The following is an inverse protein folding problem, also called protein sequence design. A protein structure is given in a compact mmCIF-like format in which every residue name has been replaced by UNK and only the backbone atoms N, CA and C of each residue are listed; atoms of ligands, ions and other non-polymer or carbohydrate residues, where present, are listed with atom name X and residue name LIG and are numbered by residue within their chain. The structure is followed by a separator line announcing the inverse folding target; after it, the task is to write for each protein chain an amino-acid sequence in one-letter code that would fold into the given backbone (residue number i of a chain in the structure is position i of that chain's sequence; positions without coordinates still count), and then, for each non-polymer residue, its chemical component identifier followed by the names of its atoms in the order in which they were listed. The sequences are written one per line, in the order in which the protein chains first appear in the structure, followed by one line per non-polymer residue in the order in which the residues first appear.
data_IF_723465662359
#
_entry.id   IF_723465662359
#
_cell.length_a   1.000
_cell.length_b   1.000
_cell.length_c   1.000
_cell.angle_alpha   90.00
_cell.angle_beta   90.00
_cell.angle_gamma   90.00
#
_symmetry.space_group_name_H-M   'P 1'
#
loop_
_entity.id
_entity.type
_entity.pdbx_description
1 polymer ?
#
# COMPACT_ATOMS: atom_id res chain seq x y z
N UNK A 1 -19.25 11.29 -0.55
CA UNK A 1 -18.52 12.59 -1.79
C UNK A 1 -16.95 12.38 -1.46
N UNK A 2 -15.94 11.64 -1.47
CA UNK A 2 -14.65 11.72 -1.31
C UNK A 2 -14.27 13.14 -2.04
N UNK A 3 -13.50 13.90 -1.27
CA UNK A 3 -12.98 15.28 -1.63
C UNK A 3 -11.27 15.02 -1.31
N UNK A 4 -10.66 14.63 -3.06
CA UNK A 4 -9.32 14.85 -3.25
C UNK A 4 -8.74 15.89 -2.87
N UNK A 5 -7.81 16.19 -1.84
CA UNK A 5 -7.03 17.48 -1.99
C UNK A 5 -5.60 17.32 -2.24
N UNK A 6 -4.78 17.29 -3.50
CA UNK A 6 -3.84 17.25 -4.28
C UNK A 6 -3.08 18.42 -3.66
N UNK A 7 -1.56 19.09 -3.92
CA UNK A 7 -0.99 19.45 -4.23
C UNK A 7 -0.10 19.77 -5.73
N UNK A 8 -0.60 20.92 -6.78
CA UNK A 8 -0.08 20.41 -8.03
C UNK A 8 1.15 20.97 -8.08
N UNK A 9 1.85 20.52 -8.34
CA UNK A 9 3.44 21.07 -8.96
C UNK A 9 3.77 20.35 -10.89
N UNK A 10 3.08 21.51 -11.05
CA UNK A 10 3.30 21.25 -13.06
C UNK A 10 4.85 20.48 -12.72
N UNK A 11 4.23 19.01 -13.03
CA UNK A 11 5.52 17.99 -13.36
C UNK A 11 5.39 17.79 -15.00
N UNK A 12 6.78 17.79 -16.03
CA UNK A 12 6.80 17.32 -16.97
C UNK A 12 6.31 15.92 -17.43
N UNK A 13 6.31 15.14 -16.16
CA UNK A 13 5.74 14.01 -16.65
C UNK A 13 4.51 13.97 -16.01
N UNK A 14 3.69 13.08 -16.72
CA UNK A 14 2.03 12.97 -16.83
C UNK A 14 2.28 12.49 -15.45
N UNK A 15 0.87 12.05 -15.35
CA UNK A 15 0.28 11.70 -13.70
C UNK A 15 0.88 10.03 -13.11
N UNK A 16 1.22 9.95 -12.42
CA UNK A 16 1.90 8.63 -11.97
C UNK A 16 0.61 7.57 -12.01
N UNK A 17 -0.47 7.30 -11.24
CA UNK A 17 -1.64 6.94 -11.10
C UNK A 17 -2.56 7.96 -11.60
N UNK A 18 -3.49 7.28 -12.55
CA UNK A 18 -4.33 7.63 -13.18
C UNK A 18 -5.81 6.62 -12.50
N UNK A 19 -6.66 7.10 -12.16
CA UNK A 19 -8.08 6.09 -12.35
C UNK A 19 -8.98 6.91 -13.04
N UNK A 20 -9.71 5.84 -14.11
CA UNK A 20 -10.78 6.48 -14.54
C UNK A 20 -12.27 6.17 -14.65
N UNK A 21 -13.04 6.54 -14.12
CA UNK A 21 -14.71 5.90 -14.18
C UNK A 21 -14.44 4.42 -13.83
N UNK A 22 -13.97 4.47 -12.56
CA UNK A 22 -13.30 3.47 -11.73
C UNK A 22 -14.99 3.15 -10.57
N UNK A 23 -15.41 1.62 -10.57
CA UNK A 23 -16.91 1.39 -10.45
C UNK A 23 -16.35 0.30 -9.91
N UNK A 24 -16.84 -0.20 -8.66
CA UNK A 24 -17.01 -1.20 -7.92
C UNK A 24 -18.39 -1.93 -7.26
N UNK A 25 -18.38 -3.07 -8.03
CA UNK A 25 -19.81 -3.70 -7.65
C UNK A 25 -19.58 -5.11 -6.56
N UNK A 26 -20.47 -5.33 -5.98
CA UNK A 26 -20.64 -6.54 -4.91
C UNK A 26 -21.76 -6.76 -5.06
N UNK A 27 -22.22 -7.66 -6.27
CA UNK A 27 -23.86 -7.97 -5.95
C UNK A 27 -24.12 -6.61 -6.78
N UNK A 28 -25.58 -6.43 -6.31
CA UNK A 28 -26.00 -5.40 -6.32
C UNK A 28 -25.63 -3.85 -5.67
N UNK A 29 -24.75 -4.48 -4.78
CA UNK A 29 -24.39 -3.07 -3.66
C UNK A 29 -23.04 -2.29 -4.94
N UNK A 30 -23.13 -0.63 -5.05
CA UNK A 30 -22.51 -0.10 -5.79
C UNK A 30 -21.27 0.46 -4.46
N UNK A 31 -20.16 -0.24 -4.49
CA UNK A 31 -19.03 0.30 -3.33
C UNK A 31 -18.19 1.71 -4.00
N UNK A 32 -18.09 1.74 -4.93
CA UNK A 32 -17.69 3.17 -6.06
C UNK A 32 -18.09 2.89 -7.24
N UNK A 33 -18.13 4.26 -7.69
CA UNK A 33 -19.40 4.62 -8.29
C UNK A 33 -18.83 5.73 -9.58
N UNK A 34 -18.24 4.97 -10.52
CA UNK A 34 -17.38 5.96 -11.72
C UNK A 34 -16.46 7.48 -11.26
N UNK A 35 -15.55 6.66 -10.62
CA UNK A 35 -14.20 7.95 -10.19
C UNK A 35 -13.48 7.92 -11.18
N UNK A 36 -12.82 9.21 -10.71
CA UNK A 36 -11.85 9.30 -11.77
C UNK A 36 -10.80 10.41 -10.95
N UNK A 37 -9.61 10.25 -11.15
CA UNK A 37 -8.86 11.25 -10.05
C UNK A 37 -7.44 11.12 -10.44
N UNK A 38 -6.21 11.85 -11.04
CA UNK A 38 -5.25 11.33 -10.85
C UNK A 38 -4.18 11.90 -9.51
N UNK A 39 -3.27 11.09 -9.45
CA UNK A 39 -2.18 11.26 -8.38
C UNK A 39 -0.94 11.53 -9.09
N UNK A 40 0.36 12.30 -8.93
CA UNK A 40 1.32 12.48 -9.46
C UNK A 40 2.85 12.06 -8.54
N UNK A 41 3.66 11.94 -9.34
CA UNK A 41 4.80 10.98 -8.39
C UNK A 41 5.01 12.51 -7.42
N UNK A 42 5.67 11.69 -6.25
CA UNK A 42 5.60 12.45 -4.34
C UNK A 42 4.13 13.24 -3.77
N UNK A 43 3.32 12.88 -4.89
CA UNK A 43 2.12 13.36 -4.44
C UNK A 43 1.70 12.73 -3.03
N UNK A 44 1.11 13.49 -1.77
CA UNK A 44 0.37 12.88 -0.55
C UNK A 44 -1.43 12.83 -1.19
N UNK A 45 -2.04 11.75 -1.46
CA UNK A 45 -3.22 12.18 -1.49
C UNK A 45 -4.01 11.11 -0.38
N UNK A 46 -5.39 12.03 0.26
CA UNK A 46 -5.95 11.08 1.60
C UNK A 46 -7.24 11.76 0.92
N UNK A 47 -7.94 9.94 1.21
CA UNK A 47 -9.34 10.18 0.89
C UNK A 47 -10.09 10.21 1.94
N UNK A 48 -10.89 11.10 2.39
CA UNK A 48 -11.95 11.58 3.51
C UNK A 48 -13.16 11.07 3.27
N UNK A 49 -14.09 10.40 4.23
CA UNK A 49 -15.78 9.88 3.64
C UNK A 49 -15.67 9.21 5.04
N UNK A 50 -17.15 9.04 5.23
CA UNK A 50 -17.19 8.17 6.54
C UNK A 50 -16.95 6.47 6.16
N UNK A 51 -17.29 5.56 7.25
CA UNK A 51 -17.27 4.52 6.84
C UNK A 51 -18.37 3.64 6.13
N UNK A 52 -17.91 2.93 5.33
CA UNK A 52 -18.73 2.31 4.42
C UNK A 52 -18.22 3.13 3.11
N UNK A 53 -17.93 4.33 2.73
CA UNK A 53 -18.14 5.38 1.81
C UNK A 53 -17.32 4.59 0.56
N UNK A 54 -16.83 3.42 0.43
CA UNK A 54 -15.92 2.51 -0.37
C UNK A 54 -14.30 2.91 -0.31
N UNK A 55 -13.60 4.00 0.71
CA UNK A 55 -12.03 3.58 0.58
C UNK A 55 -11.32 2.69 0.69
N UNK A 56 -11.57 2.06 1.78
CA UNK A 56 -11.39 0.26 1.17
C UNK A 56 -11.08 0.14 0.29
N UNK A 57 -12.59 -0.39 -0.49
CA UNK A 57 -12.69 -0.78 -1.96
C UNK A 57 -11.58 -0.37 -2.88
N UNK A 58 -11.10 0.82 -2.80
CA UNK A 58 -10.28 1.54 -3.97
C UNK A 58 -9.41 1.23 -3.54
N UNK A 59 -8.55 1.84 -2.36
CA UNK A 59 -7.28 0.89 -2.19
C UNK A 59 -6.88 -0.63 -3.05
N UNK A 60 -8.38 -1.30 -2.17
CA UNK A 60 -8.08 -2.77 -2.78
C UNK A 60 -7.95 -2.90 -4.63
N UNK A 61 -8.87 -2.14 -4.88
CA UNK A 61 -8.67 -2.09 -6.74
C UNK A 61 -7.65 -1.41 -6.96
N UNK A 62 -6.95 -0.77 -6.63
CA UNK A 62 -5.36 0.69 -7.16
C UNK A 62 -4.35 -1.09 -6.96
N UNK A 63 -4.65 -1.89 -5.70
CA UNK A 63 -3.65 -2.76 -5.60
C UNK A 63 -4.01 -4.16 -6.52
N UNK A 64 -5.06 -3.91 -7.09
CA UNK A 64 -5.39 -5.65 -7.60
C UNK A 64 -6.02 -7.04 -6.63
N UNK A 65 -6.48 -6.23 -5.47
CA UNK A 65 -6.87 -7.18 -4.40
C UNK A 65 -8.06 -7.47 -5.00
N UNK A 66 -9.09 -6.32 -4.93
CA UNK A 66 -10.23 -6.73 -5.89
C UNK A 66 -10.22 -6.40 -7.36
N UNK A 67 -10.64 -6.95 -8.35
CA UNK A 67 -10.94 -6.41 -9.47
C UNK A 67 -11.97 -5.32 -9.42
N UNK A 68 -11.56 -4.44 -10.37
CA UNK A 68 -12.97 -3.25 -10.61
C UNK A 68 -14.11 -3.92 -11.44
N UNK A 69 -15.34 -3.55 -11.02
CA UNK A 69 -16.26 -4.25 -12.46
C UNK A 69 -16.08 -3.24 -13.68
N UNK A 70 -16.00 -2.06 -13.62
CA UNK A 70 -15.07 -1.65 -14.77
C UNK A 70 -14.40 0.01 -14.56
N UNK A 71 -14.03 0.69 -15.59
CA UNK A 71 -12.98 1.57 -15.42
C UNK A 71 -11.61 0.84 -15.77
N UNK A 72 -10.55 2.01 -15.47
CA UNK A 72 -9.23 1.76 -15.86
C UNK A 72 -8.84 2.17 -14.44
N UNK A 73 -7.19 1.49 -13.96
CA UNK A 73 -6.27 1.94 -13.26
C UNK A 73 -5.03 2.24 -14.21
N UNK A 74 -4.58 2.85 -14.33
CA UNK A 74 -3.01 3.39 -15.29
C UNK A 74 -2.32 3.86 -13.86
N UNK A 75 -1.16 2.85 -14.16
CA UNK A 75 -0.09 3.08 -13.54
C UNK A 75 1.39 3.16 -13.91
N UNK A 76 2.35 4.68 -13.82
CA UNK A 76 3.38 4.99 -14.59
C UNK A 76 2.84 4.74 -15.90
N UNK A 77 2.06 5.34 -16.79
CA UNK A 77 1.72 5.15 -17.69
C UNK A 77 1.27 4.24 -18.74
N UNK A 78 1.37 2.93 -18.12
CA UNK A 78 0.87 1.30 -17.94
C UNK A 78 -0.50 1.41 -17.66
N UNK A 79 -1.23 0.51 -18.36
CA UNK A 79 -2.80 -0.13 -17.89
C UNK A 79 -2.46 -1.03 -17.02
N UNK A 80 -2.86 -0.82 -16.00
CA UNK A 80 -3.12 -2.35 -14.91
C UNK A 80 -3.67 -2.93 -14.35
N UNK A 81 -5.14 -2.40 -15.08
CA UNK A 81 -6.88 -3.08 -14.82
C UNK A 81 -6.78 -4.42 -14.41
N UNK A 82 -6.03 -4.94 -15.21
CA UNK A 82 -6.67 -6.57 -14.86
C UNK A 82 -5.37 -7.49 -14.85
N UNK A 83 -3.75 -6.98 -14.10
CA UNK A 83 -2.98 -7.68 -13.44
C UNK A 83 -3.15 -7.92 -12.10
N UNK A 84 -2.91 -9.13 -12.18
CA UNK A 84 -2.76 -9.46 -10.58
C UNK A 84 -1.62 -8.54 -9.71
N UNK A 85 -2.14 -8.74 -8.50
CA UNK A 85 -1.51 -7.50 -7.08
C UNK A 85 -0.03 -8.61 -7.39
N UNK A 86 0.24 -9.29 -8.16
CA UNK A 86 1.68 -9.78 -7.68
C UNK A 86 2.55 -9.24 -8.68
N UNK A 87 1.89 -8.37 -9.85
CA UNK A 87 2.52 -7.67 -11.01
C UNK A 87 2.24 -6.21 -11.00
N UNK A 88 1.96 -5.51 -9.61
CA UNK A 88 1.75 -4.15 -9.41
C UNK A 88 2.67 -3.74 -8.31
N UNK A 89 3.50 -2.41 -8.86
CA UNK A 89 4.03 -1.92 -8.23
C UNK A 89 3.51 -0.99 -6.73
N UNK A 90 3.31 -2.15 -5.85
CA UNK A 90 2.40 -1.07 -4.77
C UNK A 90 3.29 -1.69 -3.36
N UNK A 91 3.74 -0.71 -1.73
CA UNK A 91 3.32 -1.16 -0.88
C UNK A 91 2.22 -1.13 -0.29
N UNK A 92 2.08 -2.05 0.60
CA UNK A 92 0.42 -1.87 1.59
C UNK A 92 0.60 -1.90 2.67
N UNK A 93 -0.11 -1.14 3.87
CA UNK A 93 -0.41 -1.16 4.82
C UNK A 93 -1.98 -1.24 5.15
N UNK A 94 -2.85 -2.89 5.85
CA UNK A 94 -3.52 -2.91 6.26
C UNK A 94 -3.82 -1.88 7.62
N UNK A 95 -5.68 -2.12 7.49
CA UNK A 95 -5.63 -1.87 9.11
C UNK A 95 -5.41 -2.45 9.93
N UNK A 96 -5.76 -3.58 10.21
CA UNK A 96 -5.30 -4.90 11.15
C UNK A 96 -3.65 -5.20 11.17
N UNK A 97 -2.83 -3.90 10.39
CA UNK A 97 -1.16 -4.42 10.18
C UNK A 97 -1.09 -5.62 9.31
N UNK A 98 -1.85 -6.58 9.46
CA UNK A 98 -1.14 -7.95 8.76
C UNK A 98 -0.26 -8.20 8.80
N UNK A 99 0.39 -8.31 9.95
CA UNK A 99 1.75 -8.97 10.36
C UNK A 99 1.34 -10.27 10.04
N UNK A 100 2.68 -11.08 9.81
CA UNK A 100 2.65 -12.66 9.87
C UNK A 100 3.07 -12.85 11.46
N UNK A 101 2.01 -13.37 12.24
CA UNK A 101 2.14 -13.49 13.55
C UNK A 101 3.35 -14.97 13.88
N UNK A 102 3.71 -15.63 13.25
CA UNK A 102 4.19 -17.09 13.71
C UNK A 102 5.90 -16.66 12.99
N UNK A 103 6.02 -15.50 12.05
CA UNK A 103 7.52 -14.79 11.82
C UNK A 103 7.99 -13.70 12.91
N UNK A 104 9.19 -13.63 12.86
CA UNK A 104 9.88 -12.41 13.67
C UNK A 104 9.56 -11.29 13.22
N UNK A 105 10.08 -10.03 13.34
CA UNK A 105 9.92 -8.87 13.15
C UNK A 105 10.98 -8.84 11.54
N UNK A 106 12.14 -9.38 11.89
CA UNK A 106 13.23 -9.75 10.43
C UNK A 106 12.65 -10.45 9.76
N UNK A 107 11.64 -11.79 9.66
CA UNK A 107 11.41 -12.41 8.90
C UNK A 107 9.73 -11.47 8.12
N UNK A 108 9.04 -10.14 9.18
CA UNK A 108 8.26 -9.68 8.08
C UNK A 108 8.70 -8.65 7.65
N UNK A 109 10.17 -8.22 7.77
CA UNK A 109 10.41 -7.18 6.37
C UNK A 109 10.71 -7.86 5.68
N UNK A 110 11.78 -9.09 5.45
CA UNK A 110 12.11 -9.81 4.84
C UNK A 110 11.47 -10.61 3.64
N UNK A 111 10.11 -10.78 4.29
CA UNK A 111 9.28 -11.53 3.61
C UNK A 111 9.45 -11.51 1.75
N UNK A 112 8.98 -9.79 1.54
CA UNK A 112 8.90 -9.56 0.42
C UNK A 112 10.32 -9.98 -0.27
N UNK A 113 11.39 -9.58 -0.06
CA UNK A 113 12.51 -9.50 -0.65
C UNK A 113 12.92 -10.80 -0.66
N UNK A 114 13.06 -11.83 -0.11
CA UNK A 114 12.99 -13.00 -0.04
C UNK A 114 12.23 -13.97 -1.29
N UNK A 115 10.83 -13.62 -1.47
CA UNK A 115 10.33 -14.23 -2.28
C UNK A 115 10.46 -13.26 -4.17
N UNK A 116 11.26 -12.39 -3.82
CA UNK A 116 11.89 -12.08 -5.07
C UNK A 116 13.17 -12.13 -5.54
N UNK A 117 13.92 -13.28 -5.05
CA UNK A 117 15.18 -13.60 -4.99
C UNK A 117 16.47 -13.23 -4.85
N UNK A 118 15.70 -11.80 -3.64
CA UNK A 118 17.12 -10.78 -3.56
C UNK A 118 18.23 -11.73 -2.29
N UNK A 119 19.65 -11.26 -2.60
CA UNK A 119 21.00 -11.78 -1.96
C UNK A 119 20.68 -11.61 -0.68
N UNK A 120 20.98 -12.95 0.14
CA UNK A 120 21.07 -12.60 1.73
C UNK A 120 21.76 -11.36 1.92
N UNK A 121 22.66 -10.83 1.72
CA UNK A 121 23.29 -9.95 2.30
C UNK A 121 22.60 -8.42 1.90
N UNK A 122 21.87 -8.30 0.99
CA UNK A 122 21.41 -7.35 0.40
C UNK A 122 19.99 -6.92 1.26
N UNK A 123 19.52 -8.44 1.72
CA UNK A 123 18.05 -8.36 2.28
C UNK A 123 18.15 -7.92 3.92
N UNK A 124 19.46 -8.34 4.28
CA UNK A 124 20.01 -8.38 5.80
C UNK A 124 20.33 -6.48 5.69
N UNK A 125 20.61 -5.87 5.09
CA UNK A 125 21.15 -4.55 5.15
C UNK A 125 20.00 -3.71 4.87
N UNK A 126 19.23 -4.33 4.18
CA UNK A 126 18.28 -3.26 3.48
C UNK A 126 17.29 -3.76 4.88
N UNK A 127 16.24 -4.36 5.82
CA UNK A 127 16.08 -4.63 6.90
C UNK A 127 16.89 -4.08 8.11
N UNK A 128 18.18 -4.29 8.24
CA UNK A 128 18.87 -3.22 9.32
C UNK A 128 18.56 -1.73 8.66
N UNK A 129 18.65 -1.38 7.82
CA UNK A 129 17.94 0.09 7.37
C UNK A 129 16.38 0.32 8.11
N UNK A 130 15.51 -0.65 7.51
CA UNK A 130 14.49 0.12 7.67
C UNK A 130 13.85 -0.26 9.01
N UNK A 131 14.48 -1.23 9.68
CA UNK A 131 14.83 -1.07 11.53
C UNK A 131 15.41 0.30 11.48
N UNK A 132 16.30 0.99 11.67
CA UNK A 132 16.53 1.64 11.94
C UNK A 132 15.97 3.29 11.87
N UNK A 133 15.03 3.42 10.63
CA UNK A 133 13.99 3.93 9.87
C UNK A 133 12.68 4.53 10.54
N UNK A 134 12.75 2.92 11.36
CA UNK A 134 11.28 3.45 12.28
C UNK A 134 11.83 3.29 13.53
N UNK A 135 13.27 3.26 13.87
CA UNK A 135 13.07 3.19 15.61
C UNK A 135 13.24 1.44 16.33
N UNK A 136 13.35 0.75 15.23
CA UNK A 136 12.78 -0.46 16.24
C UNK A 136 14.72 -1.43 15.77
N UNK A 137 15.69 -0.77 16.06
CA UNK A 137 16.57 -1.16 15.94
C UNK A 137 16.85 -2.11 17.42
N UNK A 138 17.47 -3.11 17.49
CA UNK A 138 17.62 -4.31 18.65
C UNK A 138 16.49 -5.62 18.96
N UNK A 139 15.12 -5.06 18.11
CA UNK A 139 13.53 -5.88 17.79
C UNK A 139 14.05 -6.73 16.79
N UNK A 140 14.71 -7.50 15.83
CA UNK A 140 14.16 -8.10 15.42
C UNK A 140 13.89 -9.42 15.32
N UNK A 141 14.36 -9.81 16.80
CA UNK A 141 13.97 -11.01 16.74
C UNK A 141 12.61 -11.38 17.99
N UNK A 142 12.19 -10.25 17.94
CA UNK A 142 10.54 -10.38 18.17
C UNK A 142 9.46 -10.91 17.64
N UNK A 143 8.73 -11.76 17.80
CA UNK A 143 7.70 -11.47 17.38
C UNK A 143 6.25 -10.15 17.48
N UNK A 144 5.09 -10.50 16.68
CA UNK A 144 4.29 -9.33 16.38
C UNK A 144 3.95 -9.23 17.90
N UNK A 145 3.58 -9.90 18.85
CA UNK A 145 2.93 -10.48 20.08
C UNK A 145 3.58 -9.86 21.05
N UNK A 146 4.74 -9.83 21.26
CA UNK A 146 5.77 -9.18 22.14
C UNK A 146 6.09 -7.42 21.61
N UNK A 147 5.56 -6.73 20.79
CA UNK A 147 5.49 -5.73 20.67
C UNK A 147 3.97 -4.63 20.92
N UNK A 148 4.01 -3.62 21.07
CA UNK A 148 2.83 -2.62 21.42
C UNK A 148 2.49 -2.28 20.11
N UNK A 149 1.16 -1.93 19.93
CA UNK A 149 0.31 -1.41 18.78
C UNK A 149 0.78 -0.46 17.91
N UNK A 150 1.82 0.50 17.99
CA UNK A 150 2.44 1.60 17.83
C UNK A 150 4.00 0.74 16.76
N UNK A 151 4.04 -0.18 17.38
CA UNK A 151 5.32 -0.53 17.41
C UNK A 151 5.36 -1.85 15.93
N UNK A 152 4.16 -2.14 16.25
CA UNK A 152 3.09 -3.30 14.84
C UNK A 152 3.22 -2.54 13.64
N UNK A 153 2.14 -0.92 14.31
CA UNK A 153 1.84 -0.38 13.00
C UNK A 153 3.21 0.14 11.92
N UNK A 154 4.71 0.64 12.91
CA UNK A 154 5.98 0.75 12.36
C UNK A 154 6.75 -0.31 11.42
N UNK A 155 6.66 -1.75 12.44
CA UNK A 155 6.71 -3.00 11.37
C UNK A 155 6.12 -2.77 10.31
N UNK A 156 4.76 -3.07 9.88
CA UNK A 156 3.85 -2.96 9.08
C UNK A 156 4.65 -1.68 7.92
N UNK A 157 4.54 -0.69 8.47
CA UNK A 157 4.92 0.37 7.44
C UNK A 157 6.28 0.03 6.72
N UNK A 158 7.33 -0.38 7.72
CA UNK A 158 8.70 -0.41 7.17
C UNK A 158 8.42 -1.89 6.43
N UNK A 159 7.67 -2.86 6.30
CA UNK A 159 7.19 -3.97 5.41
C UNK A 159 7.13 -3.57 4.51
N UNK A 160 5.99 -2.66 3.97
CA UNK A 160 5.10 -2.15 3.27
C UNK A 160 6.43 -1.15 2.02
N UNK A 161 7.71 -0.39 2.94
CA UNK A 161 8.90 0.04 2.28
C UNK A 161 9.65 -0.95 1.70
N UNK A 162 9.99 -2.20 2.24
CA UNK A 162 10.57 -3.13 1.98
C UNK A 162 11.44 -3.31 0.54
N UNK A 163 10.60 -3.15 -0.50
CA UNK A 163 10.58 -3.61 -1.55
C UNK A 163 10.24 -2.57 -2.50
N UNK A 164 10.86 -1.27 -1.92
CA UNK A 164 11.13 -0.27 -3.05
C UNK A 164 9.84 0.38 -3.62
N UNK A 165 8.57 0.32 -3.32
CA UNK A 165 7.27 0.64 -4.08
C UNK A 165 7.30 1.90 -4.64
N UNK A 166 6.87 1.81 -5.70
CA UNK A 166 6.81 3.03 -6.71
C UNK A 166 5.46 4.15 -5.74
N UNK A 167 4.40 3.34 -5.69
CA UNK A 167 3.10 3.41 -5.10
C UNK A 167 2.97 2.58 -3.57
N UNK A 168 2.53 3.67 -2.43
CA UNK A 168 2.24 3.26 -0.86
C UNK A 168 0.98 3.62 -1.00
N UNK A 169 0.18 2.48 -0.14
CA UNK A 169 -1.36 2.42 -0.01
C UNK A 169 -1.33 1.89 1.43
N UNK A 170 -2.05 3.21 2.07
CA UNK A 170 -2.49 3.06 3.56
C UNK A 170 -3.64 2.78 3.76
N UNK A 171 -4.17 1.76 4.35
CA UNK A 171 -5.75 1.95 4.85
C UNK A 171 -5.63 1.89 6.22
N UNK A 172 -6.23 2.96 6.64
CA UNK A 172 -6.51 3.23 8.19
C UNK A 172 -5.33 3.00 9.10
N UNK A 173 -3.78 3.50 8.67
CA UNK A 173 -2.59 3.45 9.66
C UNK A 173 -2.73 4.09 10.46
N UNK A 174 -3.81 4.72 11.07
CA UNK A 174 -3.76 5.96 12.33
C UNK A 174 -4.78 5.46 13.17
N UNK A 175 -5.54 4.23 13.15
CA UNK A 175 -7.19 4.52 13.90
C UNK A 175 -6.88 3.77 15.14
N UNK A 176 -5.48 2.99 15.73
CA UNK A 176 -5.89 2.61 16.74
C UNK A 176 -5.56 3.70 18.12
#
# INVERSE_FOLDING_TARGET
MAQVKGKTRENENGPFLRIEQLTKMFGTFKAIEGISFEVFEGEFVCFLGPSGCGKTSLLRCIAGLDIQTSGRVIQAGEDISILPSTSRDFGIVFQSYALFPNLTVYKNLAYGLENRHIKNDAVRKRVEELLKLVGLSGQEAKYPTQLSGGQQQRVALARALATWPGLLLLDEPLSA
#
